data_IF_472515227234
#
_entry.id   IF_472515227234
#
_cell.length_a   1.000
_cell.length_b   1.000
_cell.length_c   1.000
_cell.angle_alpha   90.00
_cell.angle_beta   90.00
_cell.angle_gamma   90.00
#
_symmetry.space_group_name_H-M   'P 1'
#
loop_
_entity.id
_entity.type
_entity.pdbx_description
1 polymer ?
#
# COMPACT_ATOMS: atom_id res chain seq x y z
N UNK A 1 5.58 -12.42 -24.91
CA UNK A 1 5.48 -13.02 -25.46
C UNK A 1 5.04 -14.81 -24.69
N UNK A 2 5.65 -14.88 -23.44
CA UNK A 2 4.85 -16.17 -22.17
C UNK A 2 3.86 -16.02 -22.83
N UNK A 3 3.11 -14.93 -22.09
CA UNK A 3 1.33 -14.77 -22.23
C UNK A 3 1.03 -15.24 -23.47
N UNK A 4 1.60 -14.81 -24.74
CA UNK A 4 0.91 -15.44 -25.91
C UNK A 4 1.02 -16.97 -26.08
N UNK A 5 1.95 -17.45 -25.72
CA UNK A 5 1.86 -18.80 -25.41
C UNK A 5 2.07 -19.23 -24.64
N UNK A 6 1.13 -19.01 -23.95
CA UNK A 6 -0.11 -19.98 -23.09
C UNK A 6 -1.42 -19.10 -23.14
N UNK A 7 -1.53 -18.84 -24.33
CA UNK A 7 -2.55 -17.85 -24.91
C UNK A 7 -3.64 -17.55 -23.83
N UNK A 8 -3.04 -16.51 -23.11
CA UNK A 8 -3.30 -16.05 -21.73
C UNK A 8 -3.56 -14.20 -22.12
N UNK A 9 -3.51 -13.97 -23.30
CA UNK A 9 -3.66 -12.71 -24.25
C UNK A 9 -4.11 -12.88 -25.34
N UNK A 10 -5.27 -12.08 -25.96
CA UNK A 10 -5.67 -12.19 -27.56
C UNK A 10 -5.57 -10.87 -28.05
N UNK A 11 -5.23 -11.15 -29.25
CA UNK A 11 -4.98 -9.60 -30.57
C UNK A 11 -6.49 -9.18 -30.85
N UNK A 12 -7.13 -8.35 -30.36
CA UNK A 12 -8.53 -8.23 -30.68
C UNK A 12 -8.02 -7.21 -32.01
N UNK A 13 -8.74 -7.68 -33.13
CA UNK A 13 -8.59 -7.35 -34.74
C UNK A 13 -9.66 -6.45 -34.97
N UNK A 14 -11.09 -6.32 -34.30
CA UNK A 14 -12.18 -5.75 -34.29
C UNK A 14 -13.54 -5.00 -33.06
N UNK A 15 -14.58 -4.55 -33.20
CA UNK A 15 -14.42 -3.79 -31.47
C UNK A 15 -13.79 -2.75 -31.38
N UNK A 16 -14.85 -2.47 -30.04
CA UNK A 16 -13.99 -1.25 -28.90
C UNK A 16 -12.71 -1.06 -28.81
N UNK A 17 -11.93 -2.21 -28.83
CA UNK A 17 -10.04 -2.58 -28.97
C UNK A 17 -9.69 -2.95 -30.11
N UNK A 18 -10.09 -2.84 -31.27
CA UNK A 18 -9.63 -2.91 -32.39
C UNK A 18 -8.09 -2.59 -32.20
N UNK A 19 -7.05 -3.52 -32.94
CA UNK A 19 -5.79 -3.56 -32.68
C UNK A 19 -4.92 -3.58 -31.10
N UNK A 20 -5.78 -4.01 -30.08
CA UNK A 20 -5.22 -4.02 -28.88
C UNK A 20 -4.96 -5.61 -28.69
N UNK A 21 -4.22 -5.52 -27.39
CA UNK A 21 -3.96 -7.24 -26.76
C UNK A 21 -4.35 -6.91 -26.20
N UNK A 22 -5.41 -8.04 -25.80
CA UNK A 22 -6.41 -8.04 -24.28
C UNK A 22 -5.99 -9.05 -23.65
N UNK A 23 -6.42 -8.81 -22.19
CA UNK A 23 -6.66 -10.23 -21.08
C UNK A 23 -8.37 -10.40 -21.30
N UNK A 24 -8.80 -11.21 -21.91
CA UNK A 24 -10.26 -11.43 -21.68
C UNK A 24 -11.45 -11.05 -20.31
N UNK A 25 -11.97 -10.58 -20.16
CA UNK A 25 -12.97 -10.70 -18.44
C UNK A 25 -13.66 -12.07 -18.63
N UNK A 26 -13.22 -12.16 -17.09
CA UNK A 26 -14.57 -13.23 -17.06
C UNK A 26 -15.91 -12.73 -16.44
N UNK A 27 -17.08 -13.67 -16.49
CA UNK A 27 -17.92 -13.00 -15.94
C UNK A 27 -18.65 -11.44 -15.94
N UNK A 28 -18.93 -11.73 -17.19
CA UNK A 28 -19.83 -10.12 -17.81
C UNK A 28 -19.09 -8.42 -17.57
N UNK A 29 -16.89 -9.01 -17.43
CA UNK A 29 -16.06 -7.64 -16.97
C UNK A 29 -15.65 -7.52 -18.08
N UNK A 30 -15.38 -6.04 -18.35
CA UNK A 30 -14.95 -5.65 -19.79
C UNK A 30 -13.61 -6.39 -19.69
N UNK A 31 -12.89 -6.19 -20.84
CA UNK A 31 -11.32 -7.05 -21.53
C UNK A 31 -10.54 -5.84 -20.97
N UNK A 32 -9.32 -6.49 -20.61
CA UNK A 32 -8.41 -5.74 -19.93
C UNK A 32 -7.53 -5.75 -21.04
N UNK A 33 -7.35 -4.20 -21.30
CA UNK A 33 -6.11 -3.65 -22.75
C UNK A 33 -4.83 -3.71 -21.65
N UNK A 34 -3.56 -4.72 -22.71
CA UNK A 34 -2.25 -4.82 -22.00
C UNK A 34 -1.52 -3.71 -22.47
N UNK A 35 -1.95 -4.08 -23.90
CA UNK A 35 -1.12 -3.40 -25.07
C UNK A 35 -2.04 -2.33 -25.51
N UNK A 36 -1.55 -1.28 -26.07
CA UNK A 36 -2.91 -0.76 -27.07
C UNK A 36 -2.58 -0.50 -28.02
N UNK A 37 -2.93 -0.29 -29.13
CA UNK A 37 -3.47 -0.14 -30.58
C UNK A 37 -2.09 0.53 -31.40
N UNK A 38 -1.50 1.44 -30.21
CA UNK A 38 -0.27 2.73 -31.01
C UNK A 38 1.01 1.68 -29.84
N UNK A 39 0.48 0.21 -30.16
CA UNK A 39 2.34 -0.38 -29.38
C UNK A 39 2.08 0.15 -27.67
N UNK A 40 1.63 1.05 -27.07
CA UNK A 40 1.81 1.59 -25.92
C UNK A 40 1.32 0.58 -24.53
N UNK A 41 2.18 -0.24 -23.84
CA UNK A 41 2.15 -0.68 -22.71
C UNK A 41 1.11 -0.08 -21.68
N UNK A 42 0.08 -0.25 -21.11
CA UNK A 42 -0.84 -0.13 -19.92
C UNK A 42 -0.29 -0.47 -18.87
N UNK A 43 -0.28 -0.14 -17.49
CA UNK A 43 0.39 -0.01 -16.24
C UNK A 43 -0.34 -1.56 -15.68
N UNK A 44 -0.94 -2.34 -15.89
CA UNK A 44 -0.91 -3.91 -15.96
C UNK A 44 0.02 -4.41 -16.89
N UNK A 45 0.23 -4.14 -17.63
CA UNK A 45 1.55 -4.84 -18.55
C UNK A 45 2.63 -4.45 -17.81
N UNK A 46 3.03 -4.00 -17.48
CA UNK A 46 4.47 -3.35 -16.20
C UNK A 46 3.93 -4.59 -14.94
N UNK A 47 2.96 -4.25 -14.35
CA UNK A 47 2.82 -5.06 -13.18
C UNK A 47 2.81 -6.48 -13.10
N UNK A 48 2.68 -7.07 -14.19
CA UNK A 48 2.55 -8.20 -14.59
C UNK A 48 4.02 -8.84 -14.42
N UNK A 49 4.88 -8.20 -15.25
CA UNK A 49 6.43 -8.96 -15.24
C UNK A 49 7.10 -8.60 -14.12
N UNK A 50 6.92 -7.35 -13.38
CA UNK A 50 7.07 -7.31 -11.83
C UNK A 50 6.54 -8.31 -10.84
N UNK A 51 5.36 -8.52 -11.13
CA UNK A 51 4.88 -10.26 -9.61
C UNK A 51 5.55 -11.35 -10.57
N UNK A 52 5.92 -11.27 -11.70
CA UNK A 52 6.24 -12.83 -11.91
C UNK A 52 7.95 -13.09 -11.63
N UNK A 53 8.68 -11.39 -11.77
CA UNK A 53 10.19 -11.52 -11.44
C UNK A 53 10.18 -11.36 -9.26
N UNK A 54 9.44 -10.95 -8.97
CA UNK A 54 9.12 -11.11 -7.54
C UNK A 54 9.02 -12.80 -6.98
N UNK A 55 8.40 -13.56 -7.86
CA UNK A 55 8.07 -15.05 -7.96
C UNK A 55 9.64 -15.77 -8.48
N UNK A 56 10.19 -15.30 -8.90
CA UNK A 56 11.34 -16.18 -9.73
C UNK A 56 11.29 -16.46 -10.57
N UNK A 57 10.27 -16.43 -11.04
CA UNK A 57 9.80 -16.81 -12.87
C UNK A 57 10.57 -16.25 -13.64
N UNK A 58 11.00 -15.15 -13.55
CA UNK A 58 12.13 -13.65 -14.68
C UNK A 58 13.57 -14.01 -13.97
N UNK A 59 14.30 -14.23 -14.58
CA UNK A 59 15.57 -13.61 -14.57
C UNK A 59 15.95 -12.26 -13.63
N UNK A 60 16.71 -11.99 -12.88
CA UNK A 60 16.47 -10.57 -12.26
C UNK A 60 17.47 -9.57 -12.57
N UNK A 61 16.80 -8.35 -13.36
CA UNK A 61 17.53 -7.29 -13.95
C UNK A 61 18.06 -6.54 -13.50
N UNK A 62 17.91 -6.36 -12.20
CA UNK A 62 18.63 -5.39 -11.26
C UNK A 62 20.25 -5.39 -10.59
N UNK A 63 20.55 -3.98 -10.71
CA UNK A 63 21.45 -4.47 -9.80
C UNK A 63 21.33 -3.37 -8.65
N UNK A 64 22.09 -4.02 -7.35
CA UNK A 64 21.77 -3.71 -6.04
C UNK A 64 22.97 -2.57 -5.05
N UNK A 65 22.94 -1.89 -4.36
CA UNK A 65 23.58 -1.05 -3.81
C UNK A 65 22.82 -1.03 -2.32
N UNK A 66 23.85 -0.87 -1.26
CA UNK A 66 23.52 -0.32 0.08
C UNK A 66 22.63 0.64 0.32
N UNK A 67 21.26 1.33 0.74
CA UNK A 67 21.29 2.05 1.13
C UNK A 67 21.54 2.98 2.04
N UNK A 68 22.01 4.18 2.08
CA UNK A 68 23.08 4.68 2.82
C UNK A 68 22.33 4.67 4.44
N UNK A 69 20.95 4.78 4.68
CA UNK A 69 20.46 4.62 6.27
C UNK A 69 20.34 3.19 6.73
N UNK A 70 20.70 2.97 8.08
CA UNK A 70 20.22 2.12 8.78
C UNK A 70 19.14 1.62 9.28
N UNK A 71 18.34 0.67 8.83
CA UNK A 71 17.39 0.23 9.23
C UNK A 71 17.12 0.10 10.70
N UNK A 72 16.60 0.32 11.72
CA UNK A 72 15.90 -0.05 13.26
C UNK A 72 16.60 -1.69 13.06
N UNK A 73 17.25 -2.28 13.69
CA UNK A 73 17.51 -2.99 14.12
C UNK A 73 18.64 -4.15 13.37
N UNK A 74 19.73 -2.91 12.79
CA UNK A 74 20.84 -3.19 12.10
C UNK A 74 20.49 -4.11 10.73
N UNK A 75 19.39 -4.05 10.44
CA UNK A 75 19.32 -4.67 8.96
C UNK A 75 19.79 -3.87 8.02
N UNK A 76 20.43 -4.43 6.96
CA UNK A 76 20.82 -3.44 5.82
C UNK A 76 19.51 -3.55 4.80
N UNK A 77 19.22 -2.46 4.41
CA UNK A 77 18.22 -2.00 3.75
C UNK A 77 19.01 -1.78 1.92
N UNK A 78 18.67 -2.13 0.94
CA UNK A 78 18.93 -2.17 -0.12
C UNK A 78 18.26 -1.28 -1.60
N UNK A 79 18.87 -1.29 -2.18
CA UNK A 79 18.19 -0.31 -3.36
C UNK A 79 18.50 -0.70 -4.78
N UNK A 80 17.73 -0.72 -5.91
CA UNK A 80 18.11 -0.89 -7.03
C UNK A 80 19.20 0.37 -7.46
N UNK A 81 20.29 -0.21 -8.23
CA UNK A 81 20.96 0.96 -9.12
C UNK A 81 21.29 0.75 -10.61
N UNK A 82 21.27 2.17 -11.29
CA UNK A 82 21.93 1.62 -12.45
C UNK A 82 23.49 1.57 -12.56
N UNK A 83 24.10 1.25 -11.78
CA UNK A 83 25.50 1.55 -11.97
C UNK A 83 26.05 0.01 -11.69
N UNK A 84 26.58 -0.72 -11.98
CA UNK A 84 27.11 -2.42 -12.49
C UNK A 84 28.45 -2.34 -11.84
N UNK A 85 28.80 -1.10 -11.09
CA UNK A 85 30.11 -1.01 -10.74
C UNK A 85 30.36 -1.96 -9.28
N UNK A 86 28.94 -1.39 -8.67
CA UNK A 86 28.79 -1.96 -7.04
C UNK A 86 27.81 -2.62 -6.88
N UNK A 87 27.23 -3.35 -7.91
CA UNK A 87 26.29 -5.00 -7.77
C UNK A 87 27.09 -6.27 -6.77
N UNK A 88 26.48 -5.72 -5.85
CA UNK A 88 26.69 -7.43 -4.88
C UNK A 88 25.34 -7.98 -5.16
N UNK A 89 25.70 -9.75 -5.66
CA UNK A 89 24.33 -10.50 -5.86
C UNK A 89 23.93 -9.96 -4.81
N UNK A 90 22.39 -9.80 -5.29
CA UNK A 90 20.93 -10.65 -4.33
C UNK A 90 20.15 -10.76 -4.65
N UNK A 91 19.48 -11.22 -4.22
CA UNK A 91 18.06 -12.50 -4.07
C UNK A 91 16.97 -12.12 -3.63
N UNK A 92 16.10 -10.73 -3.96
CA UNK A 92 14.50 -10.85 -3.71
C UNK A 92 13.88 -11.42 -4.10
N UNK A 93 13.82 -12.58 -4.71
CA UNK A 93 12.81 -13.51 -4.99
C UNK A 93 12.25 -14.39 -4.01
N UNK A 94 10.99 -14.39 -3.91
CA UNK A 94 10.28 -15.38 -2.88
C UNK A 94 9.61 -16.74 -3.31
N UNK A 95 9.28 -17.91 -2.49
CA UNK A 95 8.05 -18.58 -3.66
C UNK A 95 6.54 -17.95 -3.05
N UNK A 96 6.49 -17.06 -2.30
CA UNK A 96 5.22 -16.42 -1.98
C UNK A 96 5.51 -15.01 -1.58
N UNK A 97 4.54 -14.39 -2.32
CA UNK A 97 4.45 -12.79 -2.52
C UNK A 97 2.98 -12.24 -1.88
N UNK A 98 3.28 -11.37 -1.03
CA UNK A 98 2.14 -10.49 -0.37
C UNK A 98 2.23 -9.36 -0.11
N UNK A 99 0.61 -8.76 -1.54
CA UNK A 99 1.02 -7.27 -1.85
C UNK A 99 0.13 -6.83 -1.45
N UNK A 100 0.00 -5.53 -0.23
CA UNK A 100 -0.54 -4.82 0.57
C UNK A 100 -0.81 -3.23 0.09
N UNK A 101 -2.25 -3.85 -0.96
CA UNK A 101 -2.80 -2.21 -1.94
C UNK A 101 -4.43 -1.96 -1.48
N UNK A 102 -4.37 -0.78 -1.53
CA UNK A 102 -5.75 -0.24 -1.67
C UNK A 102 -7.01 -1.41 -2.21
N UNK A 103 -8.21 -1.93 -1.50
CA UNK A 103 -8.97 -2.40 -2.32
C UNK A 103 -9.45 -2.09 -3.68
N UNK A 104 -9.35 -0.53 -3.92
CA UNK A 104 -9.95 -0.10 -5.07
C UNK A 104 -8.87 -0.77 -6.67
N UNK A 105 -8.03 -1.18 -6.13
CA UNK A 105 -6.83 -1.94 -7.24
C UNK A 105 -7.36 -3.57 -7.35
N UNK A 106 -8.56 -4.03 -6.58
CA UNK A 106 -8.47 -5.75 -6.46
C UNK A 106 -8.79 -6.33 -7.51
N UNK A 107 -9.32 -6.10 -8.68
CA UNK A 107 -10.04 -6.35 -10.25
C UNK A 107 -8.67 -6.60 -10.61
N UNK A 108 -7.20 -5.51 -10.70
CA UNK A 108 -6.07 -5.80 -11.14
C UNK A 108 -5.55 -6.69 -10.66
N UNK A 109 -5.18 -6.67 -9.28
CA UNK A 109 -4.65 -7.60 -8.76
C UNK A 109 -5.31 -9.02 -8.47
N UNK A 110 -6.50 -9.24 -8.78
CA UNK A 110 -6.87 -10.63 -9.05
C UNK A 110 -6.79 -10.90 -10.40
N UNK A 111 -6.33 -10.27 -11.33
CA UNK A 111 -6.20 -10.77 -13.10
C UNK A 111 -4.84 -11.21 -12.67
N UNK A 112 -3.75 -10.29 -11.98
CA UNK A 112 -2.25 -10.74 -11.76
C UNK A 112 -2.24 -11.83 -11.08
N UNK A 113 -3.17 -12.33 -9.96
CA UNK A 113 -2.78 -13.37 -8.89
C UNK A 113 -2.96 -14.32 -9.64
N UNK A 114 -4.67 -14.71 -10.37
CA UNK A 114 -4.47 -15.77 -11.98
C UNK A 114 -3.50 -16.08 -12.60
N UNK A 115 -2.97 -14.97 -13.01
CA UNK A 115 -1.58 -15.26 -14.46
C UNK A 115 -0.58 -15.58 -13.06
N UNK A 116 -0.17 -15.12 -12.04
CA UNK A 116 0.85 -16.00 -11.51
C UNK A 116 0.45 -17.79 -11.30
N UNK A 117 -0.56 -17.89 -10.73
CA UNK A 117 -1.20 -19.22 -10.65
C UNK A 117 -1.15 -20.16 -11.56
N UNK A 118 -0.97 -19.59 -12.61
CA UNK A 118 -1.08 -20.24 -13.83
C UNK A 118 0.64 -20.52 -14.31
N UNK A 119 1.26 -19.65 -13.92
CA UNK A 119 2.69 -19.58 -14.27
C UNK A 119 3.64 -20.23 -13.19
N UNK A 120 3.42 -20.35 -12.34
CA UNK A 120 4.12 -21.01 -11.28
C UNK A 120 3.34 -22.51 -10.54
N UNK A 121 2.01 -22.54 -11.24
CA UNK A 121 1.28 -23.51 -10.57
C UNK A 121 1.00 -24.28 -9.08
N UNK A 122 1.42 -23.29 -8.22
CA UNK A 122 1.38 -22.93 -7.03
C UNK A 122 0.69 -22.03 -6.63
N UNK A 123 -0.49 -22.59 -6.41
CA UNK A 123 -1.56 -21.75 -5.39
C UNK A 123 -1.31 -20.91 -4.41
N UNK A 124 -1.87 -20.34 -4.42
CA UNK A 124 -1.88 -19.29 -2.98
C UNK A 124 -0.19 -18.71 -3.34
N UNK A 125 0.70 -18.55 -4.12
CA UNK A 125 1.88 -18.10 -4.74
C UNK A 125 1.70 -16.22 -4.51
N UNK A 126 0.52 -16.00 -5.14
CA UNK A 126 0.75 -14.41 -5.37
C UNK A 126 -0.75 -14.02 -4.60
N UNK A 127 -0.51 -13.10 -3.22
CA UNK A 127 -1.57 -13.00 -2.64
C UNK A 127 -1.75 -11.76 -2.55
N UNK A 128 -3.00 -10.71 -3.09
CA UNK A 128 -3.44 -9.51 -3.06
C UNK A 128 -4.36 -9.64 -1.42
N UNK A 129 -3.40 -8.38 -0.44
CA UNK A 129 -4.06 -8.46 0.80
C UNK A 129 -4.58 -7.04 0.82
N UNK A 130 -5.92 -6.78 -0.10
CA UNK A 130 -6.67 -5.54 -0.06
C UNK A 130 -7.06 -4.68 1.01
N UNK A 131 -7.04 -3.62 1.34
CA UNK A 131 -7.12 -2.87 2.13
C UNK A 131 -8.38 -1.53 2.11
N UNK A 132 -9.08 -1.21 2.85
CA UNK A 132 -10.39 0.30 2.51
C UNK A 132 -9.82 1.44 3.49
N UNK A 133 -10.39 2.33 2.48
CA UNK A 133 -9.33 3.39 3.18
C UNK A 133 -9.68 4.12 4.33
N UNK A 134 -8.76 4.49 4.69
CA UNK A 134 -8.92 5.76 5.83
C UNK A 134 -9.52 6.95 5.57
N UNK A 135 -10.68 7.18 6.26
CA UNK A 135 -11.18 8.50 6.76
C UNK A 135 -10.80 9.15 7.96
N UNK A 136 -11.38 10.56 8.24
CA UNK A 136 -11.09 11.28 9.35
C UNK A 136 -12.64 12.06 9.86
N UNK A 137 -12.95 11.58 11.12
CA UNK A 137 -14.48 12.09 11.84
C UNK A 137 -13.88 13.58 11.15
N UNK A 138 -15.31 14.07 11.01
CA UNK A 138 -15.64 15.95 11.25
C UNK A 138 -14.65 16.42 11.97
N UNK A 139 -14.89 15.62 13.31
CA UNK A 139 -14.21 16.60 14.79
C UNK A 139 -12.75 16.33 14.92
N UNK A 140 -12.58 15.25 14.42
CA UNK A 140 -11.11 14.89 14.17
C UNK A 140 -10.41 15.90 12.69
N UNK A 141 -10.67 15.67 11.64
CA UNK A 141 -10.64 16.75 10.53
C UNK A 141 -10.39 18.35 10.47
N UNK A 142 -11.37 18.66 11.64
CA UNK A 142 -11.54 20.35 11.73
C UNK A 142 -10.35 20.70 12.86
N UNK A 143 -9.78 20.03 13.73
CA UNK A 143 -9.11 20.13 14.60
C UNK A 143 -7.70 19.73 13.67
N UNK A 144 -7.36 18.92 13.13
CA UNK A 144 -6.39 19.28 11.94
C UNK A 144 -6.49 20.45 10.81
N UNK A 145 -7.50 21.30 10.66
CA UNK A 145 -7.89 22.84 9.91
C UNK A 145 -8.08 22.26 8.76
N UNK A 146 -8.67 20.73 8.42
CA UNK A 146 -9.56 20.59 7.36
C UNK A 146 -11.17 21.30 7.55
N UNK A 147 -11.51 21.85 6.64
CA UNK A 147 -12.94 22.49 6.60
C UNK A 147 -13.88 21.11 6.02
N UNK A 148 -14.54 20.83 7.07
CA UNK A 148 -15.83 19.63 6.74
C UNK A 148 -17.18 20.35 6.59
N UNK A 149 -18.28 19.82 5.55
CA UNK A 149 -19.20 20.22 6.09
C UNK A 149 -20.09 19.42 6.94
N UNK A 150 -19.89 19.21 7.89
CA UNK A 150 -20.27 18.09 8.97
C UNK A 150 -20.05 16.70 9.07
N UNK A 151 -18.77 16.30 7.57
CA UNK A 151 -18.80 14.95 7.02
C UNK A 151 -17.86 14.46 7.24
N UNK A 152 -17.64 13.54 7.52
CA UNK A 152 -16.21 12.78 7.27
C UNK A 152 -15.31 12.83 6.13
N UNK A 153 -13.45 13.32 6.09
CA UNK A 153 -12.90 13.81 5.57
C UNK A 153 -12.15 12.49 4.61
N UNK A 154 -12.30 12.09 3.72
CA UNK A 154 -11.80 11.54 3.05
C UNK A 154 -10.52 12.54 2.29
N UNK A 155 -9.59 11.64 2.39
CA UNK A 155 -8.01 12.52 1.82
C UNK A 155 -8.17 12.21 0.03
N UNK A 156 -8.14 13.43 -0.01
CA UNK A 156 -8.34 13.65 -1.73
C UNK A 156 -6.74 14.80 -2.14
N UNK A 157 -5.69 14.20 -2.49
CA UNK A 157 -4.43 14.81 -3.18
C UNK A 157 -5.19 16.07 -4.10
N UNK A 158 -6.19 15.32 -5.12
CA UNK A 158 -6.68 16.32 -6.03
C UNK A 158 -7.49 17.80 -5.30
N UNK A 159 -8.01 17.35 -4.46
CA UNK A 159 -8.90 18.95 -3.73
C UNK A 159 -7.99 19.34 -2.96
N UNK A 160 -7.24 19.08 -2.67
CA UNK A 160 -6.24 19.23 -1.26
C UNK A 160 -6.59 18.84 0.39
N UNK A 161 -6.98 17.79 -0.03
CA UNK A 161 -7.89 17.22 1.52
C UNK A 161 -6.39 16.69 1.79
N UNK A 162 -5.33 17.12 2.39
CA UNK A 162 -4.21 15.98 2.92
C UNK A 162 -4.14 16.47 4.31
N UNK A 163 -3.80 15.37 5.04
CA UNK A 163 -3.24 15.31 6.66
C UNK A 163 -2.18 14.33 6.11
N UNK A 164 -1.07 14.17 6.89
CA UNK A 164 0.04 13.57 6.93
C UNK A 164 0.06 12.86 7.93
N UNK A 165 0.60 11.29 7.64
CA UNK A 165 0.44 10.37 9.34
C UNK A 165 1.38 11.31 10.25
N UNK A 166 2.43 12.05 10.60
CA UNK A 166 3.01 12.75 11.35
C UNK A 166 2.16 13.73 12.20
N UNK A 167 1.25 14.94 11.31
CA UNK A 167 0.65 15.58 11.55
C UNK A 167 -0.54 14.79 12.98
N UNK A 168 -0.95 13.71 12.41
CA UNK A 168 -2.09 13.06 13.15
C UNK A 168 -1.24 12.60 15.34
N UNK A 169 -0.06 12.16 14.34
CA UNK A 169 0.82 11.28 15.56
C UNK A 169 1.68 12.31 16.41
N UNK A 170 1.59 13.96 15.86
CA UNK A 170 2.26 15.22 17.02
C UNK A 170 0.98 15.26 17.48
N UNK A 171 -0.02 15.55 16.88
CA UNK A 171 -1.68 15.95 17.90
C UNK A 171 -1.74 14.87 18.60
N UNK A 172 -1.61 13.90 18.56
CA UNK A 172 -2.06 12.63 19.80
C UNK A 172 -0.89 12.85 20.83
N UNK A 173 0.43 12.76 20.14
CA UNK A 173 1.60 12.96 20.94
C UNK A 173 0.99 14.04 22.10
N UNK A 174 0.70 15.41 21.33
CA UNK A 174 0.53 16.74 22.42
C UNK A 174 -0.72 16.25 23.75
N UNK A 175 -1.75 15.42 22.34
CA UNK A 175 -3.03 15.47 23.47
C UNK A 175 -2.39 14.59 24.62
N UNK A 176 -1.97 13.13 24.85
CA UNK A 176 -1.22 12.26 25.52
C UNK A 176 -0.11 13.64 26.86
N UNK A 177 0.48 13.82 26.02
CA UNK A 177 1.50 15.26 27.27
C UNK A 177 0.36 15.63 27.63
N UNK A 178 -0.63 16.58 27.35
CA UNK A 178 -1.55 17.20 27.95
C UNK A 178 -2.12 16.83 29.38
N UNK A 179 -2.71 15.66 28.96
CA UNK A 179 -3.62 14.23 29.83
C UNK A 179 -2.34 13.86 30.79
N UNK A 180 -1.74 13.20 30.43
CA UNK A 180 -0.05 12.25 31.40
C UNK A 180 0.20 13.80 32.60
N UNK A 181 0.10 15.26 32.44
CA UNK A 181 0.76 15.81 33.00
C UNK A 181 -0.31 16.43 33.63
N UNK A 182 -1.68 16.21 33.52
CA UNK A 182 -2.49 16.62 34.55
C UNK A 182 -2.82 15.79 35.46
N UNK A 183 -2.32 14.53 34.99
CA UNK A 183 -3.19 13.24 35.78
C UNK A 183 -1.97 12.74 37.21
N UNK A 184 -0.42 13.25 36.73
CA UNK A 184 0.66 13.00 37.17
C UNK A 184 1.38 14.30 37.19
N UNK A 185 1.10 15.28 37.69
CA UNK A 185 2.31 16.51 38.14
C UNK A 185 3.43 16.59 38.31
N UNK A 186 3.79 15.36 39.22
CA UNK A 186 4.79 15.17 39.62
C UNK A 186 5.79 14.63 38.98
N UNK A 187 5.67 14.02 38.06
CA UNK A 187 6.41 13.34 36.98
C UNK A 187 7.01 13.87 35.90
N UNK A 188 8.46 13.64 35.80
CA UNK A 188 9.18 14.79 35.10
C UNK A 188 8.87 14.67 33.51
N UNK A 189 9.37 15.77 33.42
CA UNK A 189 8.76 16.05 31.50
C UNK A 189 9.43 14.86 30.80
N UNK A 190 10.39 14.68 31.04
CA UNK A 190 11.46 13.50 29.99
C UNK A 190 10.19 12.19 29.88
N UNK A 191 10.43 11.81 31.33
CA UNK A 191 9.28 10.73 31.27
C UNK A 191 8.20 10.63 30.37
N UNK A 192 7.34 11.65 30.76
CA UNK A 192 6.00 12.10 29.77
C UNK A 192 6.36 12.15 28.42
N UNK A 193 7.11 12.37 28.04
CA UNK A 193 7.59 12.29 26.62
C UNK A 193 7.68 11.87 25.89
N UNK A 194 8.23 10.40 26.66
CA UNK A 194 8.42 8.93 26.24
C UNK A 194 7.25 8.41 26.42
N UNK A 195 6.44 8.17 27.06
CA UNK A 195 5.39 8.12 27.55
C UNK A 195 4.28 8.21 25.97
N UNK A 196 4.00 9.86 26.11
CA UNK A 196 2.98 10.04 25.14
C UNK A 196 3.63 9.81 23.79
N UNK A 197 5.07 9.45 23.09
CA UNK A 197 5.54 9.45 22.19
C UNK A 197 4.85 7.49 22.31
N UNK A 198 5.23 6.54 22.81
CA UNK A 198 4.77 5.12 22.94
C UNK A 198 3.75 5.08 22.38
N UNK A 199 2.59 6.01 23.53
CA UNK A 199 1.19 5.99 23.47
C UNK A 199 0.65 6.39 22.27
N UNK A 200 1.79 7.30 21.70
CA UNK A 200 0.69 7.83 20.41
C UNK A 200 0.61 7.13 19.05
N UNK A 201 2.26 6.70 18.99
CA UNK A 201 2.77 5.48 18.09
C UNK A 201 1.36 3.95 18.25
N UNK A 202 1.41 3.52 19.48
CA UNK A 202 0.90 2.30 20.34
C UNK A 202 -0.56 2.60 19.24
N UNK A 203 -1.70 3.78 19.54
CA UNK A 203 -2.91 4.24 19.57
C UNK A 203 -2.58 4.34 18.34
N UNK A 204 -2.18 4.96 17.36
CA UNK A 204 -1.91 4.82 15.47
C UNK A 204 -1.98 3.66 15.04
N UNK A 205 -1.12 2.72 15.57
CA UNK A 205 -0.85 1.00 14.83
C UNK A 205 -2.12 0.82 15.39
N UNK A 206 -2.92 0.69 16.59
CA UNK A 206 -3.51 -0.08 17.21
C UNK A 206 -5.26 0.18 16.01
N UNK A 207 -5.10 1.44 15.78
CA UNK A 207 -6.34 2.08 15.33
C UNK A 207 -6.38 1.76 14.10
N UNK A 208 -5.63 1.31 13.51
CA UNK A 208 -4.98 1.14 12.17
C UNK A 208 -5.81 -0.60 11.94
N UNK A 209 -5.32 -1.21 12.85
CA UNK A 209 -5.00 -2.69 12.84
C UNK A 209 -6.32 -3.53 13.28
N UNK A 210 -7.11 -2.96 14.21
CA UNK A 210 -8.49 -3.33 15.01
C UNK A 210 -9.79 -3.60 14.21
N UNK A 211 -9.34 -2.74 12.86
CA UNK A 211 -10.81 -3.70 12.01
C UNK A 211 -10.22 -4.20 11.16
N UNK A 212 -11.50 -4.98 10.59
CA UNK A 212 -10.80 -6.09 9.49
C UNK A 212 -10.20 -4.98 8.22
N UNK A 213 -9.75 -5.69 7.17
CA UNK A 213 -9.09 -4.92 6.20
C UNK A 213 -10.23 -4.56 4.82
N UNK A 214 -11.37 -5.16 5.03
CA UNK A 214 -12.67 -4.97 4.20
C UNK A 214 -13.70 -3.86 4.71
N UNK A 215 -12.70 -3.06 5.99
CA UNK A 215 -13.58 -1.88 6.53
C UNK A 215 -13.41 -0.49 6.40
N UNK A 216 -13.76 0.37 5.57
CA UNK A 216 -13.50 1.70 6.00
C UNK A 216 -13.40 2.26 7.78
N UNK A 217 -11.85 2.76 7.84
CA UNK A 217 -11.13 2.86 8.85
C UNK A 217 -12.06 4.49 9.09
N UNK A 218 -12.77 4.56 9.72
CA UNK A 218 -12.60 6.16 10.66
C UNK A 218 -12.26 6.92 11.56
N UNK A 219 -10.80 7.57 11.14
CA UNK A 219 -10.16 7.51 12.78
C UNK A 219 -10.55 8.67 13.35
N UNK A 220 -10.97 8.79 14.83
CA UNK A 220 -11.63 9.42 15.56
C UNK A 220 -10.49 9.90 16.85
N UNK A 221 -10.04 10.85 16.72
CA UNK A 221 -8.89 11.90 17.78
C UNK A 221 -9.96 11.59 19.24
N UNK A 222 -10.97 12.05 19.34
CA UNK A 222 -11.35 11.62 20.72
C UNK A 222 -11.68 10.45 21.48
N UNK A 223 -11.75 9.74 20.34
CA UNK A 223 -12.43 8.15 20.12
C UNK A 223 -10.97 7.20 20.53
N UNK A 224 -9.79 7.43 20.08
CA UNK A 224 -8.25 7.30 20.04
C UNK A 224 -7.63 7.61 21.48
N UNK A 225 -7.98 8.29 21.81
CA UNK A 225 -7.86 8.98 23.21
C UNK A 225 -8.52 8.36 24.13
N UNK A 226 -9.36 7.70 24.30
CA UNK A 226 -10.64 7.08 25.20
C UNK A 226 -9.48 5.94 25.98
N UNK A 227 -9.06 6.21 27.10
CA UNK A 227 -9.02 4.72 27.81
C UNK A 227 -9.82 3.76 28.20
N UNK A 228 -10.97 3.63 28.08
CA UNK A 228 -12.17 3.21 27.58
C UNK A 228 -12.35 2.65 26.04
N UNK A 229 -12.05 1.42 26.15
CA UNK A 229 -12.69 0.73 24.91
C UNK A 229 -13.74 -0.09 24.90
#
# INVERSE_FOLDING_TARGET
EKLKEMGLIEFENEGKNAKCWVIRGDNNEDDKVIVRSNGTATYIAKDIPYAAWKLGLLDDPFYYQKYDANQPNSKTLWQTSLNNDAATPQNFTAQKVITVIDSRQERLQKIITTLMEKFNSIPDSYIHLGYESVTLSSDTAKTLGLETDGKQAQMSGRKGVYVSADSVCELLKQKITEETKKRHPEMEDSKIEKIAQSVSIGTLRYEMIKQDLDKIITFDLAKSLSLEG
#
